data_IF_058520304471
#
_entry.id   IF_058520304471
#
_cell.length_a   1.000
_cell.length_b   1.000
_cell.length_c   1.000
_cell.angle_alpha   90.00
_cell.angle_beta   90.00
_cell.angle_gamma   90.00
#
_symmetry.space_group_name_H-M   'P 1'
#
loop_
_entity.id
_entity.type
_entity.pdbx_description
1 polymer ?
#
# COMPACT_ATOMS: atom_id res chain seq x y z
N UNK A 1 34.11 47.80 -57.54
CA UNK A 1 34.25 47.95 -56.24
C UNK A 1 32.61 46.99 -56.07
N UNK A 2 32.55 45.98 -55.97
CA UNK A 2 31.47 44.68 -55.78
C UNK A 2 31.47 44.31 -54.47
N UNK A 3 30.88 44.54 -53.51
CA UNK A 3 30.92 43.69 -52.59
C UNK A 3 30.34 42.80 -52.41
N UNK A 4 30.74 41.44 -51.77
CA UNK A 4 30.50 40.06 -51.54
C UNK A 4 29.97 39.67 -50.20
N UNK A 5 27.94 39.64 -50.28
CA UNK A 5 27.25 39.64 -49.16
C UNK A 5 27.24 38.20 -49.33
N UNK A 6 28.22 37.90 -47.64
CA UNK A 6 28.50 36.33 -46.88
C UNK A 6 26.88 36.50 -46.27
N UNK A 7 25.92 35.50 -46.26
CA UNK A 7 25.11 35.00 -45.67
C UNK A 7 25.40 33.91 -44.77
N UNK A 8 25.93 34.81 -43.38
CA UNK A 8 26.20 33.84 -42.37
C UNK A 8 25.18 33.12 -41.54
N UNK A 9 24.65 31.61 -41.82
CA UNK A 9 23.47 30.79 -41.47
C UNK A 9 23.57 30.75 -39.98
N UNK A 10 23.16 31.50 -38.56
CA UNK A 10 23.22 30.71 -37.65
C UNK A 10 22.39 29.58 -37.10
N UNK A 11 23.06 28.51 -37.19
CA UNK A 11 22.60 27.14 -36.68
C UNK A 11 22.80 27.76 -35.17
N UNK A 12 21.58 28.24 -34.80
CA UNK A 12 21.40 27.77 -33.08
C UNK A 12 21.04 26.67 -32.58
N UNK A 13 22.08 25.29 -32.53
CA UNK A 13 22.20 24.31 -32.01
C UNK A 13 21.65 24.52 -30.57
N UNK A 14 20.78 24.19 -30.37
CA UNK A 14 19.79 24.66 -29.31
C UNK A 14 19.97 23.20 -28.60
N UNK A 15 20.87 23.02 -27.70
CA UNK A 15 21.40 22.02 -26.81
C UNK A 15 20.19 21.79 -25.45
N UNK A 16 19.32 20.75 -26.20
CA UNK A 16 18.41 20.45 -25.07
C UNK A 16 19.08 19.61 -24.22
N UNK A 17 19.42 20.36 -23.42
CA UNK A 17 20.16 19.78 -22.31
C UNK A 17 18.89 18.91 -21.77
N UNK A 18 18.86 17.37 -21.66
CA UNK A 18 17.95 16.68 -20.67
C UNK A 18 18.13 16.88 -19.80
N UNK A 19 17.24 17.65 -18.76
CA UNK A 19 17.58 17.12 -17.48
C UNK A 19 17.22 16.37 -16.43
N UNK A 20 18.07 16.11 -15.94
CA UNK A 20 18.10 14.25 -15.21
C UNK A 20 17.25 14.86 -13.97
N UNK A 21 16.20 13.99 -14.36
CA UNK A 21 15.20 14.37 -13.14
C UNK A 21 15.45 13.70 -12.03
N UNK A 22 15.87 14.47 -11.23
CA UNK A 22 16.82 13.87 -10.03
C UNK A 22 15.73 13.03 -9.10
N UNK A 23 16.01 11.82 -9.11
CA UNK A 23 14.99 10.67 -8.37
C UNK A 23 14.90 10.81 -7.27
N UNK A 24 14.26 11.77 -6.41
CA UNK A 24 13.89 11.89 -5.02
C UNK A 24 14.02 10.66 -4.33
N UNK A 25 14.82 10.41 -3.61
CA UNK A 25 15.36 9.15 -3.45
C UNK A 25 13.58 9.05 -1.98
N UNK A 26 12.48 8.04 -2.40
CA UNK A 26 11.73 8.29 -1.19
C UNK A 26 12.04 8.18 0.26
N UNK A 27 11.79 8.87 1.06
CA UNK A 27 11.92 8.91 2.12
C UNK A 27 10.99 8.17 2.97
N UNK A 28 11.86 6.85 3.49
CA UNK A 28 11.04 5.72 4.13
C UNK A 28 10.71 6.12 6.16
N UNK A 29 10.32 5.72 6.69
CA UNK A 29 10.25 5.93 8.53
C UNK A 29 9.80 4.88 8.67
N UNK A 30 10.46 4.24 9.40
CA UNK A 30 10.06 3.00 10.66
C UNK A 30 8.71 3.12 11.41
N UNK A 31 7.62 2.11 10.53
CA UNK A 31 6.33 2.21 11.13
C UNK A 31 6.29 1.31 12.30
N UNK A 32 5.31 1.86 13.82
CA UNK A 32 5.35 0.91 14.68
C UNK A 32 3.73 1.23 14.75
N UNK A 33 2.80 0.06 15.14
CA UNK A 33 1.97 0.10 15.81
C UNK A 33 1.40 -0.73 16.79
N UNK A 34 0.80 0.05 18.07
CA UNK A 34 0.87 -0.97 19.46
C UNK A 34 -0.47 -1.25 19.67
N UNK A 35 -0.63 -2.22 20.29
CA UNK A 35 -1.45 -2.33 21.39
C UNK A 35 -2.03 -1.47 22.38
N UNK A 36 -3.01 -1.61 23.21
CA UNK A 36 -3.28 -0.25 24.21
C UNK A 36 -2.50 -1.31 25.60
N UNK A 37 -2.51 -1.86 25.21
CA UNK A 37 -1.44 -3.20 26.58
C UNK A 37 0.07 -2.37 25.91
N UNK A 38 0.78 -1.87 25.10
CA UNK A 38 1.67 -1.62 24.48
C UNK A 38 2.95 -2.27 23.49
N UNK A 39 2.48 -3.39 23.64
CA UNK A 39 2.95 -4.44 22.75
C UNK A 39 2.73 -4.18 21.31
N UNK A 40 3.63 -4.32 20.74
CA UNK A 40 3.65 -4.15 19.06
C UNK A 40 2.70 -5.03 18.58
N UNK A 41 1.88 -4.36 17.87
CA UNK A 41 1.00 -4.65 16.79
C UNK A 41 0.88 -5.18 15.49
N UNK A 42 1.65 -4.25 15.23
CA UNK A 42 2.06 -4.18 13.74
C UNK A 42 3.51 -3.21 13.35
N UNK A 43 4.48 -3.59 12.71
CA UNK A 43 5.31 -3.03 12.01
C UNK A 43 5.90 -3.17 10.35
N UNK A 44 6.59 -2.07 10.40
CA UNK A 44 7.12 -2.22 8.51
C UNK A 44 7.60 -0.88 8.43
N UNK A 45 7.20 -0.17 7.17
CA UNK A 45 7.83 1.11 6.60
C UNK A 45 6.33 1.69 6.18
N UNK A 46 6.79 2.97 6.37
CA UNK A 46 5.50 4.14 6.37
C UNK A 46 6.08 4.75 4.56
N UNK A 47 5.51 5.24 3.87
CA UNK A 47 5.96 6.21 2.45
C UNK A 47 5.43 7.45 3.39
N UNK A 48 7.03 8.41 3.45
CA UNK A 48 6.84 10.19 3.96
C UNK A 48 6.37 10.97 3.12
N UNK A 49 6.17 10.41 1.62
CA UNK A 49 5.34 11.21 0.88
C UNK A 49 4.12 12.15 1.38
N UNK A 50 3.63 10.91 1.87
CA UNK A 50 1.90 10.73 2.45
C UNK A 50 1.34 11.47 3.00
N UNK A 51 2.23 12.93 4.03
CA UNK A 51 1.87 13.85 4.82
C UNK A 51 0.61 14.05 4.93
N UNK A 52 -0.14 13.97 5.76
CA UNK A 52 0.02 13.66 7.47
C UNK A 52 -0.41 12.12 7.34
N UNK A 53 -0.43 11.56 6.42
CA UNK A 53 -0.76 10.21 6.56
C UNK A 53 0.15 9.01 6.40
N UNK A 54 0.25 8.45 6.91
CA UNK A 54 1.05 7.14 7.10
C UNK A 54 0.65 5.64 6.11
N UNK A 55 0.75 5.83 4.92
CA UNK A 55 0.34 5.05 4.04
C UNK A 55 1.85 3.87 3.99
N UNK A 56 1.27 2.76 4.51
CA UNK A 56 1.98 1.55 4.33
C UNK A 56 2.49 1.03 3.08
N UNK A 57 4.12 0.87 3.12
CA UNK A 57 4.79 0.19 2.02
C UNK A 57 5.40 -1.18 2.42
N UNK A 58 5.66 -1.86 1.44
CA UNK A 58 7.00 -2.71 1.85
C UNK A 58 6.39 -4.00 2.38
N UNK A 59 7.21 -4.67 3.19
CA UNK A 59 6.95 -5.88 4.15
C UNK A 59 6.00 -5.36 5.40
N UNK A 60 5.68 -6.15 5.50
CA UNK A 60 4.77 -5.51 6.90
C UNK A 60 4.59 -6.91 7.66
N UNK A 61 4.69 -7.20 8.86
CA UNK A 61 4.78 -7.66 9.98
C UNK A 61 3.45 -7.65 10.74
N UNK A 62 2.77 -8.48 11.38
CA UNK A 62 1.15 -8.23 12.55
C UNK A 62 1.32 -9.01 12.90
N UNK A 63 1.15 -8.59 14.59
CA UNK A 63 1.34 -9.75 15.57
C UNK A 63 0.47 -10.00 16.57
N UNK A 64 0.25 -11.10 16.88
CA UNK A 64 -0.90 -11.16 18.27
C UNK A 64 -0.27 -10.65 19.37
N UNK A 65 -0.95 -10.35 20.45
CA UNK A 65 -0.35 -9.62 21.60
C UNK A 65 0.86 -11.00 22.25
N UNK A 66 1.58 -10.01 22.76
CA UNK A 66 2.91 -10.67 23.44
C UNK A 66 3.99 -11.21 22.50
N UNK A 67 3.93 -10.36 20.81
CA UNK A 67 5.14 -10.45 19.89
C UNK A 67 5.24 -11.97 19.11
N UNK A 68 4.16 -12.63 19.59
CA UNK A 68 3.98 -13.89 18.13
C UNK A 68 3.56 -13.78 16.71
N UNK A 69 3.85 -13.71 15.63
CA UNK A 69 3.56 -13.40 14.29
C UNK A 69 2.20 -13.84 13.94
N UNK A 70 1.27 -13.09 13.50
CA UNK A 70 -0.09 -12.91 13.05
C UNK A 70 -0.34 -13.23 11.62
N UNK A 71 0.39 -11.95 10.71
CA UNK A 71 0.60 -12.28 9.74
C UNK A 71 1.63 -11.66 9.10
N UNK A 72 2.33 -12.11 7.68
CA UNK A 72 3.41 -11.11 6.92
C UNK A 72 3.09 -10.96 5.66
N UNK A 73 3.07 -10.40 5.02
CA UNK A 73 2.83 -9.57 3.49
C UNK A 73 3.27 -8.63 3.14
N UNK A 74 3.15 -7.89 1.54
CA UNK A 74 2.99 -6.79 1.44
C UNK A 74 2.17 -5.90 1.28
N UNK A 75 2.47 -4.55 1.67
CA UNK A 75 1.55 -3.25 1.42
C UNK A 75 1.99 -2.57 0.07
N UNK A 76 1.07 -1.99 -0.47
CA UNK A 76 1.03 -1.01 -1.66
C UNK A 76 0.47 -0.04 -1.04
N UNK A 77 0.57 1.33 -1.60
CA UNK A 77 -0.57 2.36 -0.96
C UNK A 77 -0.97 3.26 -2.58
N UNK A 78 -1.95 3.43 -2.42
CA UNK A 78 -2.91 4.33 -3.38
C UNK A 78 -3.12 5.87 -2.81
N UNK A 79 -4.36 6.66 -3.60
CA UNK A 79 -5.40 7.42 -3.02
C UNK A 79 -6.88 7.17 -3.36
N UNK A 80 -7.62 8.11 -2.32
CA UNK A 80 -9.05 8.47 -3.21
C UNK A 80 -9.31 9.67 -2.70
N UNK A 81 -10.39 10.21 -3.05
CA UNK A 81 -10.54 11.24 -3.18
C UNK A 81 -11.65 12.00 -1.98
N UNK A 82 -11.56 12.77 -1.32
CA UNK A 82 -12.27 13.17 -0.32
C UNK A 82 -12.88 14.91 -0.70
N UNK A 83 -13.93 15.11 -0.32
CA UNK A 83 -14.28 16.72 -0.52
C UNK A 83 -13.77 17.25 0.90
N UNK A 84 -12.83 17.55 1.04
CA UNK A 84 -12.47 18.59 2.25
C UNK A 84 -13.26 20.10 2.44
N UNK A 85 -12.57 20.93 2.79
CA UNK A 85 -13.27 22.44 3.37
C UNK A 85 -12.49 23.25 2.17
N UNK A 86 -11.40 22.64 1.83
CA UNK A 86 -10.76 23.96 1.08
C UNK A 86 -10.88 23.11 -0.51
N UNK A 87 -11.78 21.99 -0.61
CA UNK A 87 -12.18 21.24 -1.97
C UNK A 87 -11.76 19.74 -2.14
N UNK A 88 -11.77 19.13 -3.25
CA UNK A 88 -11.74 17.70 -3.18
C UNK A 88 -9.44 17.62 -2.69
N UNK A 89 -9.39 16.59 -2.15
CA UNK A 89 -8.10 16.24 -1.63
C UNK A 89 -7.93 14.75 -1.36
N UNK A 90 -6.55 14.19 -1.57
CA UNK A 90 -6.56 13.00 -1.88
C UNK A 90 -6.27 12.75 -0.23
N UNK A 91 -6.52 11.60 0.15
CA UNK A 91 -6.64 10.56 1.27
C UNK A 91 -5.86 9.44 0.79
N UNK A 92 -4.73 9.02 1.35
CA UNK A 92 -3.89 8.14 1.18
C UNK A 92 -3.96 6.83 2.03
N UNK A 93 -4.06 5.73 1.41
CA UNK A 93 -4.37 4.23 2.23
C UNK A 93 -3.87 3.35 1.54
N UNK A 94 -3.42 2.05 2.48
CA UNK A 94 -2.93 1.12 2.34
C UNK A 94 -3.22 -0.34 1.78
N UNK A 95 -3.01 -1.01 0.86
CA UNK A 95 -3.76 -2.51 0.54
C UNK A 95 -3.00 -3.45 0.29
N UNK A 96 -3.29 -4.77 0.79
CA UNK A 96 -2.57 -6.04 1.21
C UNK A 96 -2.26 -6.25 -0.42
N UNK A 97 -1.22 -6.66 -1.06
CA UNK A 97 -0.74 -7.08 -2.29
C UNK A 97 0.36 -8.56 -2.22
N UNK A 98 -0.03 -9.14 -3.49
CA UNK A 98 1.00 -10.37 -3.36
C UNK A 98 0.79 -11.83 -2.35
N UNK A 99 1.73 -12.40 -1.66
CA UNK A 99 1.79 -13.00 -1.19
C UNK A 99 1.61 -12.87 0.17
N UNK A 100 0.49 -13.22 1.06
CA UNK A 100 0.69 -12.77 2.22
C UNK A 100 0.12 -14.62 2.93
N UNK A 101 1.13 -14.80 4.33
CA UNK A 101 0.77 -15.29 4.80
C UNK A 101 0.42 -15.12 6.27
N UNK A 102 -0.76 -16.02 7.20
CA UNK A 102 -0.99 -15.86 8.30
C UNK A 102 -1.12 -16.92 9.05
N UNK A 103 -0.55 -17.13 10.45
CA UNK A 103 -0.47 -17.44 11.39
C UNK A 103 -1.10 -18.10 12.15
N UNK A 104 -1.30 -19.55 13.01
CA UNK A 104 -2.09 -19.51 14.71
C UNK A 104 -1.20 -19.24 15.45
N UNK A 105 -1.91 -18.95 16.76
CA UNK A 105 -0.85 -18.53 18.08
C UNK A 105 0.19 -19.36 18.46
N UNK A 106 -0.14 -21.07 17.50
CA UNK A 106 0.91 -21.45 18.08
C UNK A 106 2.22 -21.57 16.68
N UNK A 107 2.36 -20.95 16.10
CA UNK A 107 3.14 -20.42 14.84
C UNK A 107 3.22 -21.38 13.98
N UNK A 108 2.28 -22.31 13.43
CA UNK A 108 2.16 -23.38 12.52
C UNK A 108 1.27 -22.25 11.32
N UNK A 109 1.42 -22.72 10.21
CA UNK A 109 0.52 -21.45 8.92
C UNK A 109 -0.40 -22.14 9.74
N UNK A 110 -1.42 -20.81 9.31
CA UNK A 110 -3.31 -20.86 9.01
C UNK A 110 -2.99 -20.70 7.98
N UNK A 111 -3.11 -19.80 7.08
CA UNK A 111 -3.49 -19.91 5.78
C UNK A 111 -2.15 -19.19 4.94
N UNK A 112 -2.22 -19.41 3.65
CA UNK A 112 -1.42 -18.63 2.62
C UNK A 112 -1.74 -18.23 1.40
N UNK A 113 -1.50 -17.49 0.54
CA UNK A 113 -1.75 -17.01 -0.64
C UNK A 113 -2.05 -15.85 -1.20
N UNK A 114 -1.88 -15.41 -2.55
CA UNK A 114 -1.86 -14.50 -2.95
C UNK A 114 -2.80 -13.51 -3.20
N UNK A 115 -2.99 -12.19 -2.89
CA UNK A 115 -4.27 -11.94 -2.68
C UNK A 115 -4.83 -11.07 -4.58
N UNK A 116 -6.12 -10.97 -4.68
CA UNK A 116 -6.43 -10.52 -5.87
C UNK A 116 -6.64 -9.77 -5.81
N UNK A 117 -6.49 -8.40 -6.51
CA UNK A 117 -6.81 -7.01 -6.44
C UNK A 117 -8.31 -6.80 -6.73
N UNK A 118 -9.39 -6.24 -6.21
CA UNK A 118 -10.74 -5.90 -7.05
C UNK A 118 -10.31 -4.28 -6.78
N UNK A 119 -11.44 -3.61 -7.31
CA UNK A 119 -12.43 -2.21 -7.00
C UNK A 119 -13.37 -2.19 -5.86
N UNK A 120 -12.92 -1.56 -4.98
CA UNK A 120 -14.14 -1.51 -3.53
C UNK A 120 -14.80 -0.20 -3.78
N UNK A 121 -16.08 -0.05 -3.94
CA UNK A 121 -16.98 1.33 -3.94
C UNK A 121 -17.08 1.45 -2.33
N UNK A 122 -16.39 2.80 -2.09
CA UNK A 122 -15.93 3.35 -1.04
C UNK A 122 -17.11 4.76 -1.12
N UNK A 123 -17.70 4.85 0.11
CA UNK A 123 -18.62 6.35 0.50
C UNK A 123 -17.62 7.35 1.12
N UNK A 124 -17.46 8.97 0.28
CA UNK A 124 -16.60 9.64 0.60
C UNK A 124 -17.51 11.04 1.20
N UNK A 125 -17.07 12.05 1.59
CA UNK A 125 -17.97 13.35 1.73
C UNK A 125 -17.57 14.04 0.17
N UNK A 126 -17.55 13.56 -0.58
CA UNK A 126 -17.61 13.99 -2.05
C UNK A 126 -18.77 12.83 -2.36
N UNK A 127 -19.76 13.80 -3.71
CA UNK A 127 -21.21 12.86 -4.23
C UNK A 127 -20.71 11.66 -5.19
N UNK A 128 -21.06 10.63 -5.01
CA UNK A 128 -20.91 9.75 -5.43
C UNK A 128 -20.01 8.38 -5.26
N UNK A 129 -19.38 9.10 -3.84
CA UNK A 129 -18.08 7.81 -3.74
C UNK A 129 -16.85 8.53 -4.49
N UNK A 130 -16.15 7.16 -4.27
CA UNK A 130 -14.81 6.58 -4.81
C UNK A 130 -14.29 5.49 -4.84
N UNK A 131 -13.79 4.62 -5.33
CA UNK A 131 -13.34 3.33 -5.71
C UNK A 131 -11.67 3.05 -5.45
N UNK A 132 -11.09 1.95 -3.97
CA UNK A 132 -10.24 1.48 -3.95
C UNK A 132 -10.07 0.24 -4.33
N UNK A 133 -8.42 0.07 -4.29
CA UNK A 133 -8.32 -1.34 -4.04
C UNK A 133 -8.49 -2.19 -2.76
N UNK A 134 -8.76 -3.66 -2.84
CA UNK A 134 -8.91 -4.57 -1.78
C UNK A 134 -8.55 -5.73 -2.66
N UNK A 135 -7.59 -6.25 -1.50
CA UNK A 135 -7.34 -7.91 -1.98
C UNK A 135 -8.42 -8.80 -1.55
N UNK A 136 -8.74 -9.76 -1.96
CA UNK A 136 -10.19 -10.71 -2.56
C UNK A 136 -9.03 -12.29 -2.31
N UNK A 137 -9.73 -13.07 -2.08
CA UNK A 137 -9.02 -14.36 -1.33
C UNK A 137 -9.51 -15.16 -2.64
N UNK A 138 -8.81 -15.93 -3.26
CA UNK A 138 -9.28 -17.25 -4.23
C UNK A 138 -9.50 -18.06 -4.15
N UNK A 139 -9.12 -19.05 -4.84
CA UNK A 139 -9.18 -20.47 -4.48
C UNK A 139 -8.04 -21.14 -4.76
N UNK A 140 -7.20 -19.97 -5.03
CA UNK A 140 -5.22 -20.35 -4.85
C UNK A 140 -4.82 -20.33 -3.25
N UNK A 141 -5.70 -19.50 -2.81
CA UNK A 141 -5.64 -20.23 -0.55
C UNK A 141 -5.67 -21.15 -0.31
N UNK A 142 -4.63 -21.15 0.49
CA UNK A 142 -4.19 -22.59 1.00
C UNK A 142 -4.31 -22.75 2.85
N UNK A 143 -5.63 -23.31 3.62
CA UNK A 143 -5.82 -22.83 4.41
C UNK A 143 -5.37 -24.05 5.82
N UNK A 144 -4.62 -24.28 6.93
CA UNK A 144 -4.49 -24.67 7.31
C UNK A 144 -5.07 -24.63 9.06
N UNK A 145 -4.94 -26.29 9.52
CA UNK A 145 -5.84 -26.29 10.84
C UNK A 145 -4.35 -25.99 11.87
N UNK A 146 -4.61 -26.18 13.41
CA UNK A 146 -4.12 -26.06 14.01
C UNK A 146 -2.43 -27.05 14.13
N UNK A 147 -2.90 -28.35 13.60
CA UNK A 147 -1.89 -29.39 13.66
C UNK A 147 -1.10 -29.19 12.01
N UNK A 148 -1.15 -28.36 11.35
CA UNK A 148 -0.63 -28.11 10.18
C UNK A 148 -1.31 -29.35 8.89
N UNK A 149 -2.76 -29.62 8.96
CA UNK A 149 -3.17 -29.97 8.19
C UNK A 149 -4.24 -29.47 7.42
N UNK A 150 -3.99 -29.66 5.52
CA UNK A 150 -4.83 -28.84 5.13
C UNK A 150 -6.20 -29.00 5.42
N UNK A 151 -7.09 -27.69 5.39
CA UNK A 151 -8.78 -27.95 5.99
C UNK A 151 -9.19 -27.54 4.67
N UNK A 152 -10.78 -27.24 4.52
CA UNK A 152 -11.91 -25.98 4.24
C UNK A 152 -11.67 -24.36 4.68
N UNK A 153 -11.87 -23.82 3.84
CA UNK A 153 -11.70 -22.39 3.84
C UNK A 153 -12.92 -21.92 4.68
N UNK A 154 -11.87 -21.34 6.10
CA UNK A 154 -12.89 -20.69 6.93
C UNK A 154 -13.74 -19.55 6.81
N UNK A 155 -15.52 -19.05 6.68
CA UNK A 155 -15.87 -18.19 5.76
C UNK A 155 -15.71 -17.05 6.44
N UNK A 156 -15.67 -16.94 8.60
CA UNK A 156 -15.57 -15.76 8.66
C UNK A 156 -14.01 -15.70 9.17
N UNK A 157 -13.27 -16.52 8.89
CA UNK A 157 -11.52 -16.02 8.74
C UNK A 157 -10.94 -15.43 7.47
N UNK A 158 -12.10 -15.91 6.12
CA UNK A 158 -11.61 -15.71 4.53
C UNK A 158 -12.36 -13.99 5.02
N UNK A 159 -13.54 -13.44 5.64
CA UNK A 159 -14.42 -12.10 5.51
C UNK A 159 -13.13 -11.36 6.43
N UNK A 160 -12.63 -11.98 7.49
CA UNK A 160 -11.70 -11.06 8.33
C UNK A 160 -10.45 -10.64 7.32
N UNK A 161 -10.05 -11.23 6.87
CA UNK A 161 -8.95 -11.61 5.91
C UNK A 161 -8.74 -10.32 4.81
N UNK A 162 -10.11 -10.22 4.03
CA UNK A 162 -10.43 -9.66 3.09
C UNK A 162 -10.73 -8.39 3.26
N UNK A 163 -11.74 -8.00 4.85
CA UNK A 163 -11.85 -6.82 5.32
C UNK A 163 -11.00 -6.04 5.97
N UNK A 164 -9.55 -6.72 6.15
CA UNK A 164 -7.89 -6.24 6.78
C UNK A 164 -7.23 -6.11 5.17
N UNK A 165 -7.71 -6.32 4.28
CA UNK A 165 -6.98 -6.50 2.77
C UNK A 165 -6.43 -4.85 2.99
N UNK A 166 -7.23 -3.63 2.99
CA UNK A 166 -6.76 -2.18 3.33
C UNK A 166 -6.77 -1.39 4.23
N UNK A 167 -6.38 -0.39 4.45
CA UNK A 167 -6.27 0.46 5.52
C UNK A 167 -6.29 1.67 5.38
N UNK A 168 -7.23 2.70 5.66
CA UNK A 168 -7.62 3.93 5.29
C UNK A 168 -7.41 4.40 7.10
N UNK A 169 -5.69 5.05 7.29
CA UNK A 169 -5.60 6.10 8.49
C UNK A 169 -6.02 7.29 8.40
N UNK A 170 -7.17 7.65 9.35
CA UNK A 170 -7.60 8.94 8.94
C UNK A 170 -6.77 9.99 10.03
N UNK A 171 -5.51 9.60 10.69
CA UNK A 171 -4.94 10.50 11.03
C UNK A 171 -5.58 10.97 12.17
N UNK A 172 -5.50 10.45 13.66
CA UNK A 172 -5.45 10.92 14.75
C UNK A 172 -4.48 11.60 15.57
#
# INVERSE_FOLDING_TARGET
MQKILILISLFFFISCQSSKQHSEIPKIWLGIVNYDSGWIKERGEYNSNYKPHRARIGVWEEFYEKLKIKAKGKYESDFFVQCCIGGPCDMYYSYKVGEWVYYHTNGQIKAKGVFRIRRKKIETSCEGGDYIKAGVVTDAWVFFDENGNKTSPNQEFIREIEESSFIIDWGT
#
